data_IF_826708797344
#
_entry.id   IF_826708797344
#
_cell.length_a   1.000
_cell.length_b   1.000
_cell.length_c   1.000
_cell.angle_alpha   90.00
_cell.angle_beta   90.00
_cell.angle_gamma   90.00
#
_symmetry.space_group_name_H-M   'P 1'
#
loop_
_entity.id
_entity.type
_entity.pdbx_description
1 polymer ?
#
# COMPACT_ATOMS: atom_id res chain seq x y z
N UNK A 1 4.63 -25.79 -21.46
CA UNK A 1 6.19 -24.78 -21.14
C UNK A 1 6.54 -24.02 -20.02
N UNK A 2 6.06 -23.20 -19.52
CA UNK A 2 5.88 -22.63 -18.36
C UNK A 2 6.58 -23.70 -16.83
N UNK A 3 5.59 -24.59 -16.71
CA UNK A 3 5.37 -25.32 -15.62
C UNK A 3 6.66 -26.68 -16.07
N UNK A 4 6.64 -27.00 -17.07
CA UNK A 4 8.01 -27.70 -17.47
C UNK A 4 9.61 -27.50 -17.26
N UNK A 5 9.32 -25.75 -16.87
CA UNK A 5 11.41 -25.13 -16.86
C UNK A 5 10.71 -24.39 -15.32
N UNK A 6 9.70 -23.74 -14.74
CA UNK A 6 9.83 -23.30 -13.61
C UNK A 6 8.73 -23.99 -12.65
N UNK A 7 8.26 -25.12 -12.45
CA UNK A 7 7.31 -25.61 -11.79
C UNK A 7 6.30 -25.19 -11.86
N UNK A 8 5.33 -25.81 -10.91
CA UNK A 8 3.67 -25.43 -10.24
C UNK A 8 3.55 -24.13 -10.02
N UNK A 9 2.40 -23.43 -10.34
CA UNK A 9 2.06 -21.71 -10.19
C UNK A 9 2.04 -21.47 -9.02
N UNK A 10 1.67 -22.53 -8.46
CA UNK A 10 1.21 -22.90 -6.53
C UNK A 10 1.96 -23.54 -6.15
N UNK A 11 2.73 -23.22 -4.78
CA UNK A 11 3.72 -23.87 -3.69
C UNK A 11 3.74 -23.55 -2.65
N UNK A 12 4.86 -24.04 -1.92
CA UNK A 12 4.95 -23.65 -0.69
C UNK A 12 6.27 -24.37 -0.14
N UNK A 13 6.83 -23.68 0.83
CA UNK A 13 8.41 -23.97 1.53
C UNK A 13 8.84 -23.31 2.57
N UNK A 14 9.58 -24.04 3.23
CA UNK A 14 10.05 -23.47 4.85
C UNK A 14 11.28 -22.90 4.44
N UNK A 15 11.13 -21.77 5.16
CA UNK A 15 12.50 -21.29 5.06
C UNK A 15 12.81 -20.27 7.07
N UNK A 16 13.67 -20.42 7.19
CA UNK A 16 14.00 -19.51 8.49
C UNK A 16 13.54 -19.37 9.41
N UNK A 17 12.31 -20.38 9.78
CA UNK A 17 11.20 -20.64 10.32
C UNK A 17 9.67 -20.03 10.23
N UNK A 18 9.98 -19.95 8.49
CA UNK A 18 8.88 -19.44 8.13
C UNK A 18 8.06 -20.12 7.11
N UNK A 19 6.98 -20.91 7.41
CA UNK A 19 6.21 -21.35 5.84
C UNK A 19 5.92 -20.43 5.00
N UNK A 20 6.04 -20.40 3.37
CA UNK A 20 5.92 -19.63 2.41
C UNK A 20 4.60 -20.26 1.78
N UNK A 21 4.23 -19.82 1.13
CA UNK A 21 3.14 -19.99 0.42
C UNK A 21 2.70 -19.08 -1.04
N UNK A 22 2.80 -19.34 -1.95
CA UNK A 22 2.93 -19.25 -3.36
C UNK A 22 1.60 -19.54 -4.15
N UNK A 23 0.42 -18.34 -4.12
CA UNK A 23 -0.80 -18.67 -4.75
C UNK A 23 -0.92 -18.22 -6.14
N UNK A 24 -1.39 -19.07 -7.01
CA UNK A 24 -1.86 -18.43 -8.29
C UNK A 24 -3.32 -17.74 -8.57
N UNK A 25 -3.44 -17.00 -8.50
CA UNK A 25 -4.90 -15.62 -8.19
C UNK A 25 -5.26 -15.18 -9.71
N UNK A 26 -4.58 -16.28 -10.62
CA UNK A 26 -5.18 -16.00 -12.34
C UNK A 26 -5.77 -17.12 -12.67
N UNK A 27 -7.00 -17.21 -12.82
CA UNK A 27 -8.01 -18.08 -13.96
C UNK A 27 -7.80 -17.30 -15.10
N UNK A 28 -7.13 -17.92 -16.29
CA UNK A 28 -7.66 -17.44 -17.75
C UNK A 28 -9.27 -18.69 -17.36
N UNK A 29 -10.47 -17.17 -17.77
CA UNK A 29 -11.59 -17.69 -18.33
C UNK A 29 -12.42 -17.13 -19.85
N UNK A 30 -12.79 -18.04 -20.15
CA UNK A 30 -13.48 -17.58 -21.44
C UNK A 30 -14.29 -16.90 -21.27
N UNK A 31 -14.35 -15.86 -21.86
CA UNK A 31 -15.33 -15.05 -22.26
C UNK A 31 -16.14 -14.34 -23.68
N UNK A 32 -17.19 -14.66 -24.34
CA UNK A 32 -17.68 -14.00 -25.40
C UNK A 32 -16.23 -14.40 -26.35
N UNK A 33 -15.85 -15.72 -26.69
CA UNK A 33 -14.92 -15.69 -27.11
C UNK A 33 -13.23 -14.95 -26.94
N UNK A 34 -13.16 -14.40 -25.76
CA UNK A 34 -12.16 -13.80 -25.55
C UNK A 34 -11.38 -14.45 -24.19
N UNK A 35 -10.29 -14.67 -24.25
CA UNK A 35 -9.33 -15.16 -23.16
C UNK A 35 -9.63 -13.95 -21.65
N UNK A 36 -10.38 -13.82 -20.67
CA UNK A 36 -9.92 -12.63 -19.80
C UNK A 36 -9.20 -13.80 -18.50
N UNK A 37 -8.63 -13.09 -17.42
CA UNK A 37 -8.24 -13.17 -16.29
C UNK A 37 -9.23 -13.00 -15.52
N UNK A 38 -9.46 -13.59 -14.46
CA UNK A 38 -10.77 -13.91 -13.54
C UNK A 38 -9.33 -13.86 -12.32
N UNK A 39 -10.13 -13.32 -11.34
CA UNK A 39 -8.86 -13.53 -10.08
C UNK A 39 -9.73 -14.48 -9.24
N UNK A 40 -9.17 -15.46 -8.98
CA UNK A 40 -9.57 -16.90 -8.15
C UNK A 40 -8.52 -17.88 -7.95
N UNK A 41 -8.92 -18.39 -6.79
CA UNK A 41 -8.22 -19.89 -6.98
C UNK A 41 -9.34 -21.08 -7.44
N UNK A 42 -8.42 -21.73 -8.34
CA UNK A 42 -9.55 -23.11 -8.74
C UNK A 42 -9.91 -24.05 -7.00
N UNK A 43 -10.56 -25.00 -7.25
CA UNK A 43 -11.48 -25.65 -6.32
C UNK A 43 -9.55 -26.71 -5.92
N UNK A 44 -8.79 -27.25 -6.81
CA UNK A 44 -7.94 -27.78 -6.38
C UNK A 44 -6.75 -27.21 -5.67
N UNK A 45 -6.16 -25.81 -6.12
CA UNK A 45 -5.69 -25.24 -5.39
C UNK A 45 -5.71 -24.69 -3.91
N UNK A 46 -7.61 -24.30 -3.64
CA UNK A 46 -8.06 -24.43 -2.49
C UNK A 46 -8.28 -25.46 -1.83
N UNK A 47 -8.02 -26.53 -2.10
CA UNK A 47 -7.69 -27.98 -1.73
C UNK A 47 -6.77 -28.28 -1.35
N UNK A 48 -5.84 -28.15 -1.72
CA UNK A 48 -4.55 -27.77 -1.56
C UNK A 48 -3.72 -27.10 -0.55
N UNK A 49 -4.30 -25.55 -0.61
CA UNK A 49 -4.17 -24.82 0.40
C UNK A 49 -4.12 -25.15 1.67
N UNK A 50 -5.54 -25.54 1.68
CA UNK A 50 -6.26 -26.33 3.59
C UNK A 50 -5.76 -27.31 3.83
N UNK A 51 -4.71 -28.62 2.62
CA UNK A 51 -3.97 -29.45 3.26
C UNK A 51 -2.97 -28.75 3.95
N UNK A 52 -2.14 -27.87 2.90
CA UNK A 52 -0.68 -27.44 3.43
C UNK A 52 -0.84 -26.89 4.60
N UNK A 53 -1.43 -26.04 5.01
CA UNK A 53 -1.57 -25.32 6.00
C UNK A 53 -2.54 -26.31 7.20
N UNK A 54 -3.34 -27.28 7.27
CA UNK A 54 -3.30 -28.56 8.17
C UNK A 54 -2.04 -29.02 8.42
N UNK A 55 -1.08 -29.48 7.36
CA UNK A 55 0.12 -29.80 7.60
C UNK A 55 1.10 -29.07 8.36
N UNK A 56 0.72 -27.57 7.90
CA UNK A 56 1.88 -27.07 8.81
C UNK A 56 1.76 -26.75 10.33
N UNK A 57 3.12 -26.99 11.30
CA UNK A 57 2.61 -26.91 12.64
C UNK A 57 1.82 -25.56 13.17
N UNK A 58 0.80 -25.47 14.01
CA UNK A 58 0.10 -24.31 14.30
C UNK A 58 0.65 -23.00 14.44
N UNK A 59 2.47 -23.51 15.24
CA UNK A 59 2.66 -22.18 15.91
C UNK A 59 4.06 -21.68 14.85
N UNK A 60 3.98 -22.50 13.21
CA UNK A 60 4.78 -21.37 12.28
C UNK A 60 4.06 -20.46 11.78
N UNK A 61 5.17 -19.29 12.05
CA UNK A 61 3.97 -18.23 11.20
C UNK A 61 4.46 -18.52 9.69
N UNK A 62 3.07 -18.07 9.27
CA UNK A 62 2.57 -18.30 7.44
C UNK A 62 2.97 -16.87 6.62
N UNK A 63 3.60 -16.76 5.75
CA UNK A 63 3.45 -15.48 4.54
C UNK A 63 3.28 -16.27 3.36
N UNK A 64 1.92 -15.57 2.47
CA UNK A 64 1.51 -15.41 1.42
C UNK A 64 1.64 -14.55 0.64
N UNK A 65 1.88 -15.11 -0.29
CA UNK A 65 2.42 -14.22 -1.56
C UNK A 65 1.19 -14.57 -3.00
N UNK A 66 0.50 -13.47 -3.47
CA UNK A 66 -0.77 -13.64 -4.34
C UNK A 66 -0.44 -12.16 -5.34
N UNK A 67 -0.53 -12.48 -6.73
CA UNK A 67 -0.81 -11.41 -8.09
C UNK A 67 -1.33 -10.48 -7.74
N UNK A 68 -2.74 -10.86 -8.09
CA UNK A 68 -3.93 -10.01 -7.36
C UNK A 68 -4.04 -9.61 -6.42
N UNK A 69 -4.28 -8.87 -5.98
CA UNK A 69 -5.10 -8.33 -4.20
C UNK A 69 -6.26 -9.28 -3.84
N UNK A 70 -6.22 -9.80 -2.54
CA UNK A 70 -8.06 -9.90 -2.37
C UNK A 70 -8.01 -8.84 -1.87
N UNK A 71 -7.22 -8.09 -0.77
CA UNK A 71 -7.66 -7.29 0.03
C UNK A 71 -7.69 -5.95 -0.72
N UNK A 72 -8.02 -4.62 -0.86
CA UNK A 72 -8.19 -3.49 -0.99
C UNK A 72 -9.33 -2.54 -1.05
N UNK A 73 -8.94 -0.99 -0.82
CA UNK A 73 -9.74 0.01 -0.80
C UNK A 73 -9.91 0.58 -2.04
N UNK A 74 -9.73 -0.19 -3.00
CA UNK A 74 -9.15 0.62 -4.77
C UNK A 74 -10.44 0.83 -5.32
N UNK A 75 -11.78 0.17 -5.32
CA UNK A 75 -13.18 0.91 -5.52
C UNK A 75 -13.46 2.14 -4.73
N UNK A 76 -13.28 2.28 -3.37
CA UNK A 76 -13.68 3.38 -2.58
C UNK A 76 -13.02 4.21 -2.75
N UNK A 77 -11.59 4.35 -3.27
CA UNK A 77 -10.41 5.30 -3.53
C UNK A 77 -10.64 5.92 -4.83
N UNK A 78 -11.45 5.34 -6.00
CA UNK A 78 -11.71 5.92 -7.20
C UNK A 78 -13.47 6.33 -7.09
N UNK A 79 -13.61 6.65 -5.85
CA UNK A 79 -15.24 6.96 -5.93
C UNK A 79 -16.00 6.34 -6.18
N UNK A 80 -15.99 4.82 -6.27
CA UNK A 80 -17.32 4.05 -6.29
C UNK A 80 -17.33 3.26 -4.78
N UNK A 81 -18.59 2.49 -4.82
CA UNK A 81 -19.19 1.28 -3.40
C UNK A 81 -20.04 2.40 -3.02
N UNK A 82 -21.18 1.48 -1.75
CA UNK A 82 -21.76 2.14 -1.36
C UNK A 82 -21.58 1.82 0.27
N UNK A 83 -21.41 2.81 1.56
CA UNK A 83 -20.85 2.88 2.50
C UNK A 83 -21.62 2.66 3.15
N UNK A 84 -21.25 2.01 4.66
CA UNK A 84 -20.65 1.75 4.96
C UNK A 84 -19.83 0.10 5.50
N UNK A 85 -20.47 -0.96 4.77
CA UNK A 85 -20.36 -2.14 5.32
C UNK A 85 -19.74 -3.15 4.67
N UNK A 86 -18.93 -2.72 3.38
CA UNK A 86 -17.82 -3.58 2.41
C UNK A 86 -16.63 -4.09 3.14
N UNK A 87 -16.54 -5.41 3.26
CA UNK A 87 -15.62 -5.48 3.70
C UNK A 87 -14.25 -5.91 2.08
N UNK A 88 -13.21 -5.31 2.65
CA UNK A 88 -12.45 -4.52 1.97
C UNK A 88 -11.98 -5.12 0.45
N UNK A 89 -12.50 -5.80 -0.34
CA UNK A 89 -12.13 -7.03 -1.34
C UNK A 89 -11.53 -5.78 -2.61
N UNK A 90 -10.95 -6.45 -3.21
CA UNK A 90 -10.19 -6.11 -4.37
C UNK A 90 -11.58 -6.20 -5.67
N UNK A 91 -11.75 -5.20 -6.97
CA UNK A 91 -12.59 -5.42 -7.66
C UNK A 91 -12.42 -6.81 -8.36
N UNK A 92 -11.21 -7.09 -8.36
CA UNK A 92 -10.91 -8.13 -9.55
C UNK A 92 -11.47 -9.52 -8.94
N UNK A 93 -11.49 -9.61 -7.22
CA UNK A 93 -12.14 -11.02 -6.96
C UNK A 93 -13.51 -10.70 -6.45
N UNK A 94 -14.00 -12.22 -6.80
CA UNK A 94 -15.73 -12.40 -5.88
C UNK A 94 -15.47 -12.59 -4.69
N UNK A 95 -16.52 -11.61 -4.00
CA UNK A 95 -16.28 -11.08 -2.33
C UNK A 95 -16.57 -12.33 -1.91
N UNK A 96 -17.28 -13.17 -1.98
CA UNK A 96 -17.82 -14.09 -1.43
C UNK A 96 -16.43 -15.35 -1.23
N UNK A 97 -16.08 -15.46 -2.25
CA UNK A 97 -14.32 -16.00 -2.70
C UNK A 97 -13.42 -15.77 -1.80
N UNK A 98 -13.47 -13.88 -1.69
CA UNK A 98 -12.11 -13.57 -1.24
C UNK A 98 -12.76 -13.76 0.33
N UNK A 99 -13.79 -13.77 0.97
CA UNK A 99 -13.85 -13.87 2.08
C UNK A 99 -13.54 -14.95 2.71
N UNK A 100 -14.15 -16.26 2.03
CA UNK A 100 -13.91 -17.72 2.27
C UNK A 100 -12.26 -18.38 2.04
N UNK A 101 -11.43 -17.35 1.19
CA UNK A 101 -9.84 -17.41 1.06
C UNK A 101 -9.22 -16.88 2.25
N UNK A 102 -9.93 -15.85 2.46
CA UNK A 102 -9.68 -15.19 3.63
C UNK A 102 -9.47 -15.64 5.15
N UNK A 103 -10.77 -16.20 5.42
CA UNK A 103 -10.72 -17.24 6.17
C UNK A 103 -9.79 -18.29 6.31
N UNK A 104 -9.93 -19.27 5.29
CA UNK A 104 -8.58 -20.19 5.31
C UNK A 104 -7.43 -19.94 5.76
N UNK A 105 -6.74 -18.68 5.41
CA UNK A 105 -5.76 -18.03 5.81
C UNK A 105 -5.53 -17.70 7.15
N UNK A 106 -6.87 -17.42 7.30
CA UNK A 106 -6.82 -16.96 9.10
C UNK A 106 -6.72 -18.23 10.18
N UNK A 107 -7.03 -19.46 9.76
CA UNK A 107 -6.86 -19.97 10.28
C UNK A 107 -5.90 -20.95 10.34
N UNK A 108 -5.18 -20.25 9.17
CA UNK A 108 -3.34 -21.25 8.64
C UNK A 108 -2.70 -20.37 9.30
N UNK A 109 -2.76 -19.59 10.74
CA UNK A 109 -1.40 -18.69 11.26
C UNK A 109 -0.80 -17.93 10.22
N UNK A 110 -1.27 -17.47 8.86
CA UNK A 110 -0.96 -16.31 8.32
C UNK A 110 -0.99 -14.62 8.46
N UNK A 111 0.30 -14.42 8.57
CA UNK A 111 0.37 -12.87 9.14
C UNK A 111 0.19 -12.06 8.07
N UNK A 112 0.71 -12.24 7.03
CA UNK A 112 1.06 -11.72 5.64
C UNK A 112 1.22 -11.87 4.59
N UNK A 113 0.32 -11.01 3.42
CA UNK A 113 -0.02 -11.47 2.72
C UNK A 113 0.25 -10.25 1.61
N UNK A 114 1.54 -10.86 0.74
CA UNK A 114 1.76 -9.89 -0.41
C UNK A 114 1.62 -10.01 -1.57
N UNK A 115 1.08 -8.82 -1.94
CA UNK A 115 0.20 -9.04 -3.10
C UNK A 115 0.80 -7.81 -3.84
N UNK A 116 0.30 -7.58 -5.47
CA UNK A 116 0.60 -6.26 -5.99
C UNK A 116 -0.49 -5.98 -7.04
N UNK A 117 0.06 -5.77 -8.53
CA UNK A 117 -1.01 -5.49 -9.84
C UNK A 117 -1.34 -4.10 -9.79
N UNK A 118 -1.68 -3.66 -9.30
CA UNK A 118 -2.46 -1.92 -8.88
C UNK A 118 -0.89 -1.30 -8.95
N UNK A 119 0.39 -1.60 -9.10
CA UNK A 119 1.33 -0.58 -8.65
C UNK A 119 1.00 0.78 -8.25
N UNK A 120 0.65 -0.01 -6.59
CA UNK A 120 -0.17 1.40 -5.22
C UNK A 120 1.08 0.33 -4.43
N UNK A 121 1.12 1.51 -3.29
CA UNK A 121 1.30 1.00 -1.99
C UNK A 121 0.27 1.17 -1.08
N UNK A 122 -0.56 -0.24 -0.25
CA UNK A 122 -1.68 -0.52 0.49
C UNK A 122 -1.73 -1.13 1.05
N UNK A 123 -1.50 -0.70 2.74
CA UNK A 123 -1.17 -1.53 3.62
C UNK A 123 -3.10 -1.75 4.73
N UNK A 124 -3.45 -3.26 4.43
CA UNK A 124 -4.86 -3.24 5.77
C UNK A 124 -4.62 -4.93 6.26
N UNK A 125 -4.91 -4.35 7.43
CA UNK A 125 -5.27 -5.46 8.35
C UNK A 125 -6.56 -5.98 8.44
N UNK A 126 -6.73 -7.19 8.01
CA UNK A 126 -8.11 -8.07 7.88
C UNK A 126 -8.19 -9.65 9.04
N UNK A 127 -8.91 -9.55 9.96
CA UNK A 127 -8.77 -10.42 11.16
C UNK A 127 -7.42 -11.48 11.30
N UNK A 128 -6.44 -10.43 11.54
CA UNK A 128 -5.26 -10.36 12.27
C UNK A 128 -3.88 -10.97 11.11
N UNK A 129 -4.33 -10.37 9.91
CA UNK A 129 -3.52 -10.55 8.56
C UNK A 129 -3.32 -9.09 8.01
N UNK A 130 -2.14 -9.01 7.91
CA UNK A 130 -1.70 -7.92 6.85
C UNK A 130 -1.52 -8.19 5.58
N UNK A 131 -2.45 -7.54 4.85
CA UNK A 131 -2.82 -7.79 3.20
C UNK A 131 -1.81 -6.22 3.11
N UNK A 132 -0.55 -6.38 2.07
CA UNK A 132 -0.18 -5.97 1.71
C UNK A 132 0.14 -5.62 -0.08
N UNK A 133 -0.19 -4.65 -0.43
CA UNK A 133 0.25 -3.69 -1.66
C UNK A 133 1.17 -3.43 -1.51
N UNK A 134 2.47 -3.64 -2.71
CA UNK A 134 3.62 -3.25 -2.86
C UNK A 134 3.62 -1.95 -4.24
N UNK A 135 4.05 -1.07 -4.09
CA UNK A 135 4.60 -0.80 -5.39
C UNK A 135 5.43 -1.50 -6.79
N UNK A 136 5.28 -1.11 -7.69
CA UNK A 136 5.87 -1.84 -8.66
C UNK A 136 7.70 -1.39 -9.03
N UNK A 137 9.09 -2.25 -9.16
CA UNK A 137 9.64 -2.05 -9.31
C UNK A 137 10.20 -1.09 -10.97
N UNK A 138 9.21 -0.63 -11.71
CA UNK A 138 9.10 -0.26 -12.90
C UNK A 138 8.18 0.83 -12.68
N UNK A 139 7.65 1.00 -11.41
CA UNK A 139 6.74 2.08 -11.38
C UNK A 139 5.59 2.18 -12.31
N UNK A 140 4.84 3.24 -13.05
CA UNK A 140 3.90 3.32 -13.75
C UNK A 140 4.06 3.33 -15.21
N UNK A 141 5.08 2.39 -15.64
CA UNK A 141 5.94 2.25 -16.56
C UNK A 141 4.90 2.43 -18.02
N UNK A 142 3.49 1.96 -18.02
CA UNK A 142 2.38 2.33 -19.15
C UNK A 142 2.28 3.91 -19.44
N UNK A 143 2.53 4.46 -18.42
CA UNK A 143 2.23 6.20 -18.69
C UNK A 143 3.46 6.92 -18.82
N UNK A 144 3.48 6.83 -20.24
CA UNK A 144 4.82 7.50 -20.82
C UNK A 144 4.95 8.84 -20.01
N UNK A 145 5.74 9.70 -19.69
CA UNK A 145 6.25 10.82 -19.35
C UNK A 145 6.87 10.89 -18.25
N UNK A 146 6.89 12.47 -17.64
CA UNK A 146 7.72 12.60 -15.71
C UNK A 146 6.40 12.21 -15.47
N UNK A 147 7.88 11.72 -14.20
CA UNK A 147 7.00 10.62 -13.12
C UNK A 147 7.41 9.42 -13.27
N UNK A 148 7.71 8.50 -14.07
CA UNK A 148 7.96 7.10 -14.61
C UNK A 148 8.59 6.30 -14.15
N UNK A 149 9.11 7.00 -12.84
CA UNK A 149 9.61 6.47 -11.61
C UNK A 149 8.80 6.32 -10.62
N UNK A 150 7.65 6.45 -10.45
CA UNK A 150 6.66 6.73 -9.32
C UNK A 150 5.53 5.51 -9.56
N UNK A 151 4.86 5.78 -8.56
CA UNK A 151 3.59 4.69 -8.96
C UNK A 151 2.40 6.06 -8.89
N UNK A 152 1.53 5.16 -9.86
CA UNK A 152 -0.05 5.60 -9.87
C UNK A 152 -0.55 6.49 -8.76
N UNK A 153 0.08 6.15 -7.29
CA UNK A 153 0.15 6.79 -5.71
C UNK A 153 1.34 7.65 -5.60
N UNK A 154 1.70 8.47 -6.59
CA UNK A 154 3.25 8.76 -6.36
C UNK A 154 3.94 8.48 -5.32
N UNK A 155 3.81 7.46 -5.22
CA UNK A 155 4.90 6.43 -4.11
C UNK A 155 6.15 5.82 -4.99
N UNK A 156 7.82 6.22 -4.82
CA UNK A 156 8.74 6.93 -5.60
C UNK A 156 8.07 4.61 -6.30
N UNK A 157 9.41 3.99 -7.19
CA UNK A 157 9.31 2.90 -7.34
C UNK A 157 10.10 1.98 -6.49
N UNK A 158 9.91 1.10 -6.64
CA UNK A 158 10.95 0.43 -4.80
C UNK A 158 10.29 -1.18 -4.75
N UNK A 159 10.95 -1.69 -3.63
CA UNK A 159 10.78 -3.21 -3.36
C UNK A 159 10.58 -3.31 -1.89
N UNK A 160 10.03 -4.19 -1.43
CA UNK A 160 9.89 -4.56 -0.17
C UNK A 160 10.46 -5.38 0.71
N UNK A 161 11.06 -5.32 1.96
CA UNK A 161 12.37 -6.03 2.54
C UNK A 161 11.25 -6.16 3.79
N UNK A 162 11.41 -8.18 3.85
CA UNK A 162 10.97 -9.02 4.78
C UNK A 162 12.22 -9.30 5.56
N UNK A 163 11.96 -8.87 7.19
CA UNK A 163 12.82 -9.55 8.40
C UNK A 163 12.23 -10.49 9.02
N UNK A 164 12.06 -11.45 9.21
CA UNK A 164 12.13 -12.29 10.31
C UNK A 164 13.00 -12.71 11.01
N UNK A 165 12.58 -12.71 12.50
CA UNK A 165 13.03 -12.53 14.15
C UNK A 165 12.62 -13.32 14.82
N UNK A 166 12.88 -14.52 15.05
CA UNK A 166 12.46 -14.83 16.19
C UNK A 166 10.94 -15.62 15.87
N UNK A 167 10.66 -15.88 15.09
CA UNK A 167 9.32 -16.05 14.26
C UNK A 167 8.24 -14.83 14.18
N UNK A 168 8.69 -13.85 14.25
CA UNK A 168 7.89 -12.60 14.41
C UNK A 168 8.39 -11.63 13.00
N UNK A 169 7.20 -11.55 12.03
CA UNK A 169 7.19 -11.25 10.85
C UNK A 169 7.36 -9.17 10.56
N UNK A 170 8.13 -8.80 10.09
CA UNK A 170 8.34 -7.27 10.18
C UNK A 170 8.83 -7.11 8.59
N UNK A 171 8.12 -5.90 8.35
CA UNK A 171 8.53 -5.28 6.98
C UNK A 171 8.39 -4.08 6.48
N UNK A 172 9.22 -3.43 5.76
CA UNK A 172 9.12 -1.88 4.98
C UNK A 172 9.43 -2.22 3.58
N UNK A 173 8.60 -1.22 3.05
CA UNK A 173 8.94 -0.23 1.75
C UNK A 173 10.40 0.09 1.86
N UNK A 174 10.78 0.18 0.52
CA UNK A 174 12.46 0.74 0.54
C UNK A 174 12.61 1.24 -0.87
N UNK A 175 12.37 2.61 -1.32
CA UNK A 175 12.58 3.16 -2.49
C UNK A 175 14.03 2.41 -3.36
N UNK A 176 14.08 2.33 -4.81
CA UNK A 176 15.03 2.04 -5.34
C UNK A 176 16.05 2.93 -5.14
N UNK A 177 17.23 2.75 -5.54
CA UNK A 177 18.02 3.36 -5.60
C UNK A 177 18.07 4.53 -6.87
N UNK A 178 17.38 3.84 -7.83
CA UNK A 178 16.72 4.86 -9.35
C UNK A 178 16.28 5.87 -8.73
N UNK A 179 15.48 5.89 -8.16
CA UNK A 179 14.25 6.62 -7.63
C UNK A 179 15.05 7.51 -6.77
N UNK A 180 16.06 7.28 -6.15
CA UNK A 180 16.94 8.50 -5.44
C UNK A 180 16.40 8.62 -4.48
N UNK A 181 15.66 8.42 -3.51
CA UNK A 181 14.58 8.78 -2.48
C UNK A 181 15.09 7.88 -1.50
N UNK A 182 15.35 8.53 -0.09
CA UNK A 182 15.99 7.98 0.88
C UNK A 182 14.95 8.33 1.99
N UNK A 183 13.66 8.94 2.36
CA UNK A 183 13.28 9.26 3.05
C UNK A 183 11.50 8.82 3.18
N UNK A 184 10.58 8.43 4.11
CA UNK A 184 9.78 7.58 4.14
C UNK A 184 8.46 8.56 3.78
N UNK A 185 8.59 9.35 3.70
CA UNK A 185 7.48 10.40 3.15
C UNK A 185 8.05 11.84 2.51
N UNK A 186 7.41 12.61 1.94
CA UNK A 186 7.50 13.89 0.88
C UNK A 186 6.19 14.54 1.11
N UNK A 187 6.79 16.13 1.19
CA UNK A 187 5.21 17.18 1.17
C UNK A 187 5.34 17.35 -0.98
N UNK A 188 4.45 17.75 -0.83
CA UNK A 188 4.20 18.14 -2.68
C UNK A 188 3.68 19.21 -2.84
N UNK A 189 3.96 19.79 -4.00
CA UNK A 189 3.84 21.28 -4.16
C UNK A 189 3.98 22.45 -3.24
N UNK A 190 5.51 22.41 -3.07
CA UNK A 190 6.63 22.92 -2.30
C UNK A 190 7.52 23.56 -3.49
N UNK A 191 7.81 23.51 -4.47
CA UNK A 191 8.80 23.45 -5.33
C UNK A 191 9.07 25.01 -5.84
N UNK A 192 8.10 26.25 -5.49
CA UNK A 192 8.02 27.15 -5.60
C UNK A 192 7.85 27.98 -3.97
N UNK A 193 8.20 29.05 -4.24
CA UNK A 193 7.71 29.59 -2.83
C UNK A 193 5.98 30.11 -3.04
N UNK A 194 5.69 30.04 -2.04
CA UNK A 194 3.98 30.36 -1.29
C UNK A 194 3.68 31.46 -1.39
N UNK A 195 2.65 31.72 -1.58
CA UNK A 195 2.16 33.40 -1.67
C UNK A 195 1.27 33.12 -0.27
N UNK A 196 1.53 34.27 0.54
CA UNK A 196 1.28 34.29 1.91
C UNK A 196 -0.81 33.95 1.44
N UNK A 197 -1.63 33.02 2.54
CA UNK A 197 -2.95 33.26 1.67
C UNK A 197 -3.72 32.27 3.15
N UNK A 198 -4.79 32.74 3.19
CA UNK A 198 -6.37 32.19 4.41
C UNK A 198 -6.22 30.56 4.22
N UNK A 199 -5.86 29.76 3.01
CA UNK A 199 -5.93 28.32 2.83
C UNK A 199 -4.52 28.07 1.50
N UNK A 200 -3.59 27.41 1.77
CA UNK A 200 -3.10 26.53 1.26
C UNK A 200 -3.27 25.20 1.99
N UNK A 201 -3.38 24.47 0.82
CA UNK A 201 -3.53 23.06 0.71
C UNK A 201 -1.68 22.51 0.74
N UNK A 202 -1.68 22.10 2.00
CA UNK A 202 -0.03 21.32 2.19
C UNK A 202 -0.07 19.67 2.14
N UNK A 203 -0.01 18.96 1.08
CA UNK A 203 -0.07 17.38 0.69
C UNK A 203 0.60 16.55 1.65
N UNK A 204 0.91 15.91 2.26
CA UNK A 204 2.28 14.90 2.65
C UNK A 204 1.82 13.25 2.30
N UNK A 205 2.99 12.75 1.52
CA UNK A 205 2.42 11.27 1.33
C UNK A 205 3.27 10.42 2.06
N UNK A 206 2.74 9.78 2.85
CA UNK A 206 3.75 8.80 4.12
C UNK A 206 3.77 7.46 3.33
N UNK A 207 4.78 7.11 2.06
CA UNK A 207 5.14 6.13 1.39
C UNK A 207 4.26 4.38 1.58
N UNK A 208 4.95 4.70 3.20
CA UNK A 208 4.52 3.15 3.86
C UNK A 208 3.40 2.66 4.78
N UNK A 209 2.55 4.15 5.15
CA UNK A 209 1.81 4.16 5.83
C UNK A 209 0.45 3.23 5.78
N UNK A 210 0.03 2.68 6.72
CA UNK A 210 -1.11 1.48 6.63
C UNK A 210 -2.46 2.22 6.63
N UNK A 211 -3.54 1.89 6.19
CA UNK A 211 -4.86 2.83 6.50
C UNK A 211 -5.08 2.38 8.03
N UNK A 212 -5.73 3.68 8.29
CA UNK A 212 -5.91 3.84 9.65
C UNK A 212 -4.86 4.51 10.43
N UNK A 213 -3.61 4.94 9.59
CA UNK A 213 -2.74 5.55 10.31
C UNK A 213 -3.00 7.32 10.29
N UNK A 214 -2.88 8.47 10.97
CA UNK A 214 -2.79 9.39 11.45
C UNK A 214 -1.84 10.61 11.18
N UNK A 215 -2.19 11.78 10.67
CA UNK A 215 -1.10 12.53 10.34
C UNK A 215 -1.47 13.89 11.08
N UNK A 216 0.25 14.82 11.81
CA UNK A 216 -0.42 15.80 12.07
C UNK A 216 0.77 16.78 11.51
N UNK A 217 0.98 17.91 11.15
CA UNK A 217 1.74 18.79 11.07
C UNK A 217 2.41 20.23 11.49
N UNK A 218 2.94 20.54 11.66
CA UNK A 218 3.78 21.80 12.38
C UNK A 218 4.62 23.05 11.37
N UNK A 219 4.73 24.18 11.50
CA UNK A 219 5.37 24.92 10.81
C UNK A 219 6.50 25.77 11.79
N UNK A 220 7.55 25.53 11.65
CA UNK A 220 8.53 26.26 12.57
C UNK A 220 8.30 25.52 13.87
N UNK A 221 8.09 26.07 14.83
CA UNK A 221 8.34 25.39 16.03
C UNK A 221 6.39 26.07 16.90
N UNK A 222 5.90 26.33 15.98
CA UNK A 222 4.62 26.08 15.87
C UNK A 222 3.46 25.07 16.25
N UNK A 223 2.19 25.01 17.03
CA UNK A 223 1.48 23.83 17.68
C UNK A 223 1.28 22.74 16.37
N UNK A 224 1.40 21.78 16.98
CA UNK A 224 1.11 20.37 15.84
C UNK A 224 -0.44 20.43 15.72
N UNK A 225 -0.69 20.82 14.63
CA UNK A 225 -2.27 21.08 13.69
C UNK A 225 -2.42 18.90 13.10
N UNK A 226 -3.12 18.52 13.73
CA UNK A 226 -3.77 17.42 12.64
C UNK A 226 -3.75 17.87 11.46
N UNK A 227 -3.50 16.54 9.85
CA UNK A 227 -3.92 16.59 9.07
C UNK A 227 -5.24 15.74 8.92
N UNK A 228 -6.11 16.10 7.39
CA UNK A 228 -7.03 15.04 7.22
C UNK A 228 -6.50 14.02 6.38
N UNK A 229 -7.48 12.87 5.61
CA UNK A 229 -7.01 11.92 4.68
C UNK A 229 -7.42 13.22 3.67
N UNK A 230 -6.18 13.02 2.66
CA UNK A 230 -6.37 13.14 1.08
C UNK A 230 -7.82 13.10 0.79
N UNK A 231 -8.73 13.49 -0.23
CA UNK A 231 -9.35 13.30 -0.69
C UNK A 231 -9.72 13.68 -2.31
N UNK A 232 -8.68 14.60 -2.46
CA UNK A 232 -9.25 15.19 -3.46
C UNK A 232 -8.74 14.32 -4.55
N UNK A 233 -9.10 15.07 -6.19
CA UNK A 233 -8.90 14.69 -7.69
C UNK A 233 -7.94 15.51 -8.18
N UNK A 234 -6.95 15.92 -8.68
CA UNK A 234 -6.05 17.02 -8.77
C UNK A 234 -4.89 17.65 -8.49
N UNK A 235 -4.19 18.01 -9.15
CA UNK A 235 -2.86 18.55 -8.57
C UNK A 235 -1.33 17.65 -8.80
N UNK A 236 -0.77 17.71 -7.46
CA UNK A 236 0.45 16.75 -8.00
C UNK A 236 0.06 15.15 -7.47
N UNK A 237 -1.18 14.98 -6.82
CA UNK A 237 -2.02 13.30 -6.31
C UNK A 237 -3.30 13.92 -7.26
N UNK A 238 -3.29 12.79 -8.14
CA UNK A 238 -4.88 12.02 -9.00
C UNK A 238 -5.94 11.27 -8.12
N UNK A 239 -5.02 10.89 -6.83
CA UNK A 239 -6.23 9.18 -6.36
C UNK A 239 -5.86 9.71 -4.98
N UNK A 240 -6.84 9.27 -4.02
CA UNK A 240 -7.19 9.14 -2.77
C UNK A 240 -6.44 8.23 -2.45
N UNK A 241 -5.45 7.84 -1.63
CA UNK A 241 -4.37 7.46 -0.75
C UNK A 241 -4.51 7.08 0.70
N UNK A 242 -5.01 6.33 1.55
CA UNK A 242 -4.51 5.97 2.83
C UNK A 242 -3.04 6.81 3.32
N UNK A 243 -2.19 6.84 2.56
CA UNK A 243 -0.89 7.65 3.23
C UNK A 243 -0.85 8.77 2.77
N UNK A 244 -1.89 9.48 2.18
CA UNK A 244 -1.84 10.89 1.40
C UNK A 244 -2.95 11.62 2.53
N UNK A 245 -2.20 12.74 3.34
CA UNK A 245 -2.31 13.56 4.01
C UNK A 245 -2.76 14.86 3.83
N UNK A 246 -3.75 15.85 4.12
CA UNK A 246 -3.34 17.17 3.81
C UNK A 246 -3.71 17.59 4.54
N UNK A 247 -3.39 19.44 4.90
CA UNK A 247 -3.72 20.34 5.84
C UNK A 247 -4.00 21.42 5.08
N UNK A 248 -5.27 21.72 5.65
CA UNK A 248 -5.36 23.41 5.28
C UNK A 248 -5.03 24.41 6.01
N UNK A 249 -3.99 25.09 5.64
CA UNK A 249 -3.35 26.14 6.53
C UNK A 249 -3.87 27.60 6.41
N UNK A 250 -3.34 28.57 7.60
CA UNK A 250 -3.98 29.92 7.31
C UNK A 250 -2.29 30.05 7.11
N UNK A 251 -1.82 31.06 6.72
CA UNK A 251 -0.07 31.31 6.17
C UNK A 251 0.16 32.51 6.13
N UNK A 252 -1.06 33.34 6.36
CA UNK A 252 -1.10 34.88 6.12
C UNK A 252 -0.31 35.70 7.68
N UNK A 253 -0.17 34.66 8.38
CA UNK A 253 0.78 35.08 9.57
C UNK A 253 2.35 34.76 9.33
N UNK A 254 2.55 34.08 8.54
CA UNK A 254 4.12 33.62 8.06
C UNK A 254 5.08 34.95 7.45
N UNK A 255 5.96 35.20 8.17
CA UNK A 255 7.06 36.24 7.61
C UNK A 255 7.43 36.01 6.49
N UNK A 256 7.91 36.78 5.29
CA UNK A 256 8.72 36.25 4.44
C UNK A 256 9.74 35.90 4.49
N UNK A 257 10.45 34.92 3.95
CA UNK A 257 11.55 33.84 4.13
C UNK A 257 11.68 32.51 4.30
N UNK A 258 12.26 31.64 4.83
CA UNK A 258 12.73 30.44 4.72
C UNK A 258 11.96 29.66 5.96
N UNK A 259 10.90 28.73 5.87
CA UNK A 259 10.03 28.43 6.93
C UNK A 259 10.43 26.32 6.95
N UNK A 260 9.90 26.31 7.74
CA UNK A 260 10.15 24.43 7.62
C UNK A 260 8.91 23.84 8.05
N UNK A 261 8.43 22.98 7.47
CA UNK A 261 7.24 22.15 7.34
C UNK A 261 7.87 20.76 8.56
N UNK A 262 7.21 20.17 9.56
CA UNK A 262 7.39 18.88 10.20
C UNK A 262 6.39 17.81 10.40
N UNK A 263 6.30 17.11 9.46
CA UNK A 263 4.95 15.96 9.46
C UNK A 263 5.27 14.94 10.82
N UNK A 264 4.39 14.67 11.35
CA UNK A 264 3.96 13.11 12.07
C UNK A 264 3.11 12.15 11.34
N UNK A 265 3.44 11.24 11.19
CA UNK A 265 2.63 9.98 10.69
C UNK A 265 2.72 9.00 11.87
N UNK A 266 1.50 8.70 12.29
CA UNK A 266 1.47 7.32 13.56
C UNK A 266 0.69 6.75 12.74
N UNK A 267 1.41 5.60 12.93
CA UNK A 267 0.75 4.08 12.28
C UNK A 267 -0.23 3.17 13.64
N UNK A 268 -1.42 2.23 13.18
CA UNK A 268 -2.41 1.77 14.26
C UNK A 268 -1.50 0.88 15.12
N UNK A 269 -0.14 0.56 15.16
CA UNK A 269 0.52 0.03 15.86
C UNK A 269 1.78 1.06 16.78
N UNK A 270 1.47 2.17 16.48
CA UNK A 270 2.22 3.19 17.67
C UNK A 270 3.66 3.21 16.98
N UNK A 271 4.17 3.27 15.23
CA UNK A 271 4.98 3.05 14.97
C UNK A 271 4.59 4.89 14.77
N UNK A 272 5.93 5.69 14.59
CA UNK A 272 6.07 6.77 14.47
C UNK A 272 6.85 6.83 12.94
N UNK A 273 6.60 7.77 11.92
CA UNK A 273 7.21 8.37 10.83
C UNK A 273 6.99 10.26 10.58
N UNK A 274 9.13 10.49 10.81
CA UNK A 274 8.83 11.77 10.74
C UNK A 274 9.41 12.10 9.75
N UNK A 275 9.33 13.12 9.16
CA UNK A 275 10.04 13.92 7.98
C UNK A 275 9.44 15.42 7.75
N UNK A 276 10.66 16.21 7.43
CA UNK A 276 10.57 17.75 7.37
C UNK A 276 11.03 18.29 6.01
N UNK A 277 10.89 19.04 5.52
CA UNK A 277 11.25 19.66 4.51
C UNK A 277 11.18 21.29 5.07
N UNK A 278 12.19 22.15 3.86
CA UNK A 278 11.98 23.40 4.06
C UNK A 278 11.19 24.10 2.54
N UNK A 279 10.22 25.08 3.02
CA UNK A 279 9.67 25.92 1.67
C UNK A 279 10.17 27.37 2.25
N UNK A 280 9.53 28.51 0.95
CA UNK A 280 9.93 29.63 1.08
C UNK A 280 8.12 30.50 0.81
N UNK A 281 8.31 31.30 1.88
CA UNK A 281 7.03 32.78 1.60
C UNK A 281 7.88 33.39 1.29
N UNK A 282 6.82 34.27 -0.16
CA UNK A 282 7.01 35.39 -1.03
C UNK A 282 6.71 36.69 0.51
N UNK A 283 7.34 37.62 -0.11
CA UNK A 283 6.65 38.95 0.35
C UNK A 283 4.98 39.32 -0.18
#
# INVERSE_FOLDING_TARGET
FFNDFFGPTYYSFDFGGVHFITLDGNTVVHRQGKNTIDACLDLRQIAWLKADLKATPQQTPVICGIHIPIVSTYIKRRGGGTFPEDFPIAPQFNKSRAEALIDILALGNVKLVLQGHAHENERITVKGIEFVSSISVCGCWWHSGEGFERGVDNVPRGYRVIEVRGGRISHRYVSSCESKVDRLGEFMGLDNPIIPSKSIAIIFNCYDAPNESTAKVRIDSGPWTPMQQYTGKGGYVKMQMPHHFILHSDTTGLTAGKHRLTAHVTWPDGTIVTEATGFTVTT
#
